data_IF_124493423832
#
_entry.id   IF_124493423832
#
_cell.length_a   1.000
_cell.length_b   1.000
_cell.length_c   1.000
_cell.angle_alpha   90.00
_cell.angle_beta   90.00
_cell.angle_gamma   90.00
#
_symmetry.space_group_name_H-M   'P 1'
#
loop_
_entity.id
_entity.type
_entity.pdbx_description
1 polymer ?
#
# COMPACT_ATOMS: atom_id res chain seq x y z
N UNK A 1 43.35 -12.19 26.57
CA UNK A 1 41.77 -12.20 26.60
C UNK A 1 41.35 -12.79 25.39
N UNK A 2 40.85 -13.76 25.75
CA UNK A 2 40.19 -14.90 24.23
C UNK A 2 39.16 -13.97 23.38
N UNK A 3 39.28 -14.02 22.13
CA UNK A 3 38.40 -13.80 21.50
C UNK A 3 37.41 -15.01 21.33
N UNK A 4 36.18 -14.92 22.04
CA UNK A 4 35.45 -15.98 21.33
C UNK A 4 35.12 -15.68 20.24
N UNK A 5 35.29 -16.62 18.87
CA UNK A 5 35.35 -17.14 17.68
C UNK A 5 33.50 -16.97 17.84
N UNK A 6 32.72 -16.41 17.53
CA UNK A 6 30.94 -16.37 17.56
C UNK A 6 30.13 -17.26 16.28
N UNK A 7 30.72 -18.59 16.60
CA UNK A 7 29.67 -19.73 15.33
C UNK A 7 28.91 -18.64 14.93
N UNK A 8 28.71 -18.21 13.96
CA UNK A 8 27.35 -17.78 12.83
C UNK A 8 26.94 -18.53 12.79
N UNK A 9 25.85 -19.18 13.23
CA UNK A 9 24.73 -20.31 12.65
C UNK A 9 24.40 -19.61 11.08
N UNK A 10 24.62 -20.62 10.61
CA UNK A 10 23.98 -20.02 9.00
C UNK A 10 23.25 -20.77 8.50
N UNK A 11 21.98 -20.30 8.57
CA UNK A 11 20.82 -20.83 7.65
C UNK A 11 20.82 -21.08 6.24
N UNK A 12 20.76 -21.88 5.78
CA UNK A 12 20.08 -22.55 3.95
C UNK A 12 18.91 -21.56 3.09
N UNK A 13 18.99 -20.74 2.58
CA UNK A 13 17.68 -20.19 2.04
C UNK A 13 16.99 -21.79 1.35
N UNK A 14 16.07 -22.10 1.27
CA UNK A 14 15.42 -23.13 0.42
C UNK A 14 15.18 -22.77 -0.76
N UNK A 15 15.27 -21.77 -1.37
CA UNK A 15 14.70 -20.85 -3.09
C UNK A 15 16.17 -21.04 -3.49
N UNK A 16 16.97 -20.20 -2.78
CA UNK A 16 18.46 -20.17 -3.54
C UNK A 16 19.46 -21.23 -3.40
N UNK A 17 19.36 -21.61 -2.46
CA UNK A 17 20.26 -22.46 -1.78
C UNK A 17 21.60 -21.84 -1.32
N UNK A 18 21.50 -20.56 -0.75
CA UNK A 18 21.88 -19.66 0.13
C UNK A 18 22.49 -19.48 1.10
N UNK A 19 23.84 -19.12 1.66
CA UNK A 19 23.96 -19.34 3.56
C UNK A 19 23.56 -18.28 3.78
N UNK A 20 23.34 -17.92 4.80
CA UNK A 20 22.74 -16.77 5.00
C UNK A 20 22.23 -16.68 6.55
N UNK A 21 23.23 -15.43 7.50
CA UNK A 21 23.09 -15.99 8.85
C UNK A 21 21.62 -15.07 9.52
N UNK A 22 21.46 -15.55 10.87
CA UNK A 22 20.25 -15.47 11.18
C UNK A 22 19.27 -13.83 10.85
N UNK A 23 20.26 -12.71 10.47
CA UNK A 23 19.47 -11.69 10.12
C UNK A 23 19.01 -11.31 8.71
N UNK A 24 19.50 -12.62 7.73
CA UNK A 24 19.49 -12.75 6.39
C UNK A 24 18.18 -13.40 6.06
N UNK A 25 17.68 -14.32 6.93
CA UNK A 25 16.36 -15.09 6.65
C UNK A 25 15.20 -14.26 7.59
N UNK A 26 14.29 -14.94 6.45
CA UNK A 26 12.55 -15.02 6.91
C UNK A 26 12.29 -16.28 6.84
N UNK A 27 10.77 -16.54 7.21
CA UNK A 27 9.77 -17.66 7.01
C UNK A 27 8.78 -17.29 5.85
N UNK A 28 8.68 -18.32 4.73
CA UNK A 28 7.51 -18.06 3.85
C UNK A 28 6.19 -18.22 4.14
N UNK A 29 5.23 -18.03 3.89
CA UNK A 29 3.31 -18.71 4.74
C UNK A 29 3.49 -20.24 4.64
N UNK A 30 4.38 -20.54 3.92
CA UNK A 30 4.49 -22.59 4.60
C UNK A 30 5.45 -22.68 5.10
N UNK A 31 5.67 -21.65 6.69
CA UNK A 31 7.34 -22.05 7.48
C UNK A 31 8.31 -22.26 7.43
N UNK A 32 9.08 -22.19 5.58
CA UNK A 32 10.34 -22.62 5.10
C UNK A 32 11.22 -21.22 5.00
N UNK A 33 12.01 -21.70 5.31
CA UNK A 33 13.39 -20.57 6.21
C UNK A 33 13.60 -20.30 4.02
N UNK A 34 13.74 -18.96 4.09
CA UNK A 34 13.96 -18.12 2.81
C UNK A 34 14.61 -16.89 3.10
N UNK A 35 15.88 -16.61 2.29
CA UNK A 35 16.50 -15.46 2.43
C UNK A 35 16.00 -13.91 2.24
N UNK A 36 15.94 -12.98 2.82
CA UNK A 36 15.58 -11.74 2.62
C UNK A 36 14.66 -11.76 0.47
N UNK A 37 15.96 -11.76 -0.12
CA UNK A 37 16.07 -11.20 -1.74
C UNK A 37 14.54 -12.29 -1.89
N UNK A 38 14.29 -13.59 -1.55
CA UNK A 38 13.66 -14.65 -2.26
C UNK A 38 12.44 -14.16 -1.56
N UNK A 39 12.05 -13.87 -0.24
CA UNK A 39 11.01 -13.66 0.19
C UNK A 39 10.47 -12.34 -0.44
N UNK A 40 11.11 -11.26 -0.79
CA UNK A 40 10.91 -9.74 -1.28
C UNK A 40 10.08 -10.38 -2.89
N UNK A 41 10.69 -10.93 -3.31
CA UNK A 41 10.75 -12.04 -5.04
C UNK A 41 9.25 -12.58 -4.63
N UNK A 42 9.22 -13.39 -3.78
CA UNK A 42 7.58 -13.95 -3.50
C UNK A 42 6.56 -13.02 -3.25
N UNK A 43 6.72 -11.96 -2.70
CA UNK A 43 5.58 -11.07 -2.14
C UNK A 43 5.59 -9.89 -4.05
N UNK A 44 6.31 -9.56 -4.51
CA UNK A 44 6.44 -9.31 -5.70
C UNK A 44 5.65 -9.65 -6.62
N UNK A 45 5.86 -11.15 -6.89
CA UNK A 45 4.39 -12.12 -7.64
C UNK A 45 2.77 -12.00 -7.03
N UNK A 46 2.77 -11.19 -6.23
CA UNK A 46 1.21 -10.51 -5.85
C UNK A 46 1.73 -8.89 -5.60
N UNK A 47 2.33 -8.53 -7.02
CA UNK A 47 1.46 -7.15 -7.44
C UNK A 47 0.85 -8.16 -8.06
N UNK A 48 -0.79 -7.63 -7.81
CA UNK A 48 -1.81 -7.58 -8.53
C UNK A 48 -1.14 -7.37 -9.98
N UNK A 49 -1.30 -8.43 -10.99
CA UNK A 49 -0.99 -7.96 -12.07
C UNK A 49 -1.98 -6.51 -12.40
N UNK A 50 -1.14 -5.33 -12.75
CA UNK A 50 -2.10 -4.17 -13.08
C UNK A 50 -2.05 -5.09 -14.04
N UNK A 51 -3.51 -5.71 -14.46
CA UNK A 51 -4.21 -5.33 -16.20
C UNK A 51 -4.18 -4.24 -15.98
N UNK A 52 -3.00 -3.71 -17.20
CA UNK A 52 -3.73 -2.11 -17.92
C UNK A 52 -5.58 -2.94 -18.29
N UNK A 53 -6.06 -3.54 -17.59
CA UNK A 53 -7.67 -2.85 -17.66
C UNK A 53 -6.87 -1.45 -17.94
N UNK A 54 -7.30 -1.27 -18.70
CA UNK A 54 -7.99 0.16 -19.13
C UNK A 54 -9.22 -0.07 -18.57
N UNK A 55 -9.33 -0.11 -17.39
CA UNK A 55 -10.42 1.10 -16.36
C UNK A 55 -10.25 2.49 -17.35
N UNK A 56 -11.10 2.06 -18.16
CA UNK A 56 -12.07 3.40 -18.40
C UNK A 56 -12.55 3.61 -17.41
N UNK A 57 -11.64 4.95 -16.57
CA UNK A 57 -12.19 5.94 -16.10
C UNK A 57 -13.66 6.39 -17.70
N UNK A 58 -14.63 5.10 -17.24
CA UNK A 58 -16.03 5.50 -17.81
C UNK A 58 -16.07 6.67 -17.26
N UNK A 59 -16.35 7.70 -18.03
CA UNK A 59 -16.71 9.42 -17.38
C UNK A 59 -18.24 9.37 -17.40
N UNK A 60 -18.50 8.50 -16.81
CA UNK A 60 -20.03 8.04 -15.81
C UNK A 60 -19.64 7.93 -14.60
N UNK A 61 -19.89 9.20 -13.85
CA UNK A 61 -19.47 9.17 -12.50
C UNK A 61 -20.97 8.44 -12.20
N UNK A 62 -20.92 7.32 -11.63
CA UNK A 62 -21.96 6.88 -10.82
C UNK A 62 -22.31 7.96 -10.08
N UNK A 63 -23.91 8.28 -10.32
CA UNK A 63 -23.86 10.07 -9.44
C UNK A 63 -23.75 9.55 -7.68
N UNK A 64 -23.99 8.92 -7.29
CA UNK A 64 -24.09 7.76 -6.42
C UNK A 64 -23.51 7.48 -5.32
N UNK A 65 -21.93 7.36 -5.72
CA UNK A 65 -20.45 6.89 -5.24
C UNK A 65 -20.07 8.22 -4.74
N UNK A 66 -19.38 8.82 -3.72
CA UNK A 66 -18.85 9.93 -3.37
C UNK A 66 -17.43 9.38 -2.51
N UNK A 67 -16.52 10.24 -3.10
CA UNK A 67 -14.85 9.87 -2.47
C UNK A 67 -14.70 10.49 -1.33
N UNK A 68 -14.54 9.88 -0.30
CA UNK A 68 -14.15 10.56 1.04
C UNK A 68 -12.71 10.33 1.76
N UNK A 69 -12.24 11.15 2.41
CA UNK A 69 -10.74 10.76 3.36
C UNK A 69 -11.40 10.69 4.70
N UNK A 70 -10.63 9.84 5.55
CA UNK A 70 -10.58 10.11 7.10
C UNK A 70 -9.56 11.21 7.74
N UNK A 71 -9.91 11.94 8.21
CA UNK A 71 -9.22 12.91 8.72
C UNK A 71 -8.18 12.37 9.94
N UNK A 72 -8.76 11.48 10.72
CA UNK A 72 -7.35 10.50 11.86
C UNK A 72 -6.34 9.84 11.25
N UNK A 73 -6.59 8.87 10.06
CA UNK A 73 -5.60 8.26 9.27
C UNK A 73 -5.34 8.29 8.17
N UNK A 74 -6.08 9.33 7.27
CA UNK A 74 -6.16 10.19 6.06
C UNK A 74 -6.40 8.97 5.04
N UNK A 75 -7.23 8.18 5.46
CA UNK A 75 -7.68 6.81 4.45
C UNK A 75 -8.43 7.12 3.75
N UNK A 76 -8.14 7.09 1.87
CA UNK A 76 -9.51 7.62 0.83
C UNK A 76 -10.08 6.46 0.51
N UNK A 77 -11.50 6.43 0.79
CA UNK A 77 -12.32 5.26 -0.29
C UNK A 77 -13.63 5.97 -0.23
N UNK A 78 -14.31 5.21 -0.61
CA UNK A 78 -15.58 5.63 -1.45
C UNK A 78 -17.02 5.27 -0.50
N UNK A 79 -17.85 5.95 -0.44
CA UNK A 79 -18.86 5.41 0.16
C UNK A 79 -20.18 6.12 -0.64
N UNK A 80 -21.62 5.42 -0.61
CA UNK A 80 -22.92 5.79 -1.20
C UNK A 80 -23.42 6.85 -0.66
N UNK A 81 -23.88 7.75 -1.49
CA UNK A 81 -24.98 9.11 -1.27
C UNK A 81 -25.71 8.64 -0.01
N UNK A 82 -26.72 7.32 -0.32
CA UNK A 82 -27.84 7.24 -0.02
C UNK A 82 -27.75 5.37 1.36
N UNK A 83 -26.48 5.22 1.67
CA UNK A 83 -26.20 4.37 2.23
C UNK A 83 -26.84 4.59 3.73
N UNK A 84 -27.71 4.02 4.23
CA UNK A 84 -28.63 3.89 5.61
C UNK A 84 -27.44 3.70 6.82
N UNK A 85 -26.49 3.00 6.27
CA UNK A 85 -24.90 2.47 7.34
C UNK A 85 -24.81 3.45 7.59
N UNK A 86 -24.60 3.52 9.48
CA UNK A 86 -23.31 4.71 10.32
C UNK A 86 -22.06 4.44 9.32
N UNK A 87 -21.59 5.52 8.25
CA UNK A 87 -20.34 5.98 7.98
C UNK A 87 -19.41 5.80 9.07
N UNK A 88 -18.52 5.08 8.60
CA UNK A 88 -17.08 5.22 9.63
C UNK A 88 -15.88 4.85 8.58
N UNK A 89 -14.95 5.16 9.44
CA UNK A 89 -13.94 4.67 8.54
C UNK A 89 -13.66 3.15 8.57
N UNK A 90 -12.96 2.72 7.47
CA UNK A 90 -13.30 1.10 8.17
C UNK A 90 -11.73 0.79 8.45
N UNK A 91 -10.96 1.47 8.54
CA UNK A 91 -9.51 1.37 9.16
C UNK A 91 -9.38 1.68 10.68
N UNK A 92 -9.88 2.60 10.88
CA UNK A 92 -9.63 3.37 12.37
C UNK A 92 -10.59 3.64 12.51
N UNK A 93 -12.36 3.23 12.25
CA UNK A 93 -13.21 2.99 13.01
C UNK A 93 -14.24 4.70 13.42
N UNK A 94 -13.32 5.62 13.20
CA UNK A 94 -13.39 6.92 13.19
C UNK A 94 -14.62 7.70 12.69
N UNK A 95 -15.11 8.42 12.77
CA UNK A 95 -16.70 8.96 11.99
C UNK A 95 -16.00 10.56 11.38
N UNK A 96 -15.25 10.80 11.38
CA UNK A 96 -14.31 12.33 11.33
C UNK A 96 -13.83 12.16 9.49
N UNK A 97 -14.93 12.30 8.52
CA UNK A 97 -14.29 11.82 7.16
C UNK A 97 -14.65 13.41 6.52
N UNK A 98 -13.75 13.91 5.07
CA UNK A 98 -13.94 14.69 4.60
C UNK A 98 -14.53 14.45 3.42
N UNK A 99 -15.13 15.20 2.64
CA UNK A 99 -15.25 14.94 1.18
C UNK A 99 -13.66 15.27 0.06
N UNK A 100 -13.58 14.31 -0.96
CA UNK A 100 -12.52 14.50 -1.27
C UNK A 100 -12.78 15.44 -2.87
N UNK A 101 -12.96 16.30 -2.85
CA UNK A 101 -13.48 16.83 -4.65
C UNK A 101 -12.47 17.11 -5.24
N UNK A 102 -11.23 16.79 -4.46
CA UNK A 102 -9.74 16.93 -5.20
C UNK A 102 -10.01 17.13 -6.82
N UNK A 103 -9.87 16.98 -7.57
CA UNK A 103 -10.37 16.77 -9.32
C UNK A 103 -8.59 17.25 -9.96
N UNK A 104 -7.98 16.82 -10.95
CA UNK A 104 -6.44 17.28 -11.30
C UNK A 104 -7.02 18.18 -12.14
N UNK A 105 -7.76 18.21 -12.54
CA UNK A 105 -8.25 20.18 -13.36
C UNK A 105 -7.85 20.38 -12.06
N UNK A 106 -8.80 20.70 -11.35
CA UNK A 106 -8.45 21.66 -10.05
C UNK A 106 -6.95 21.74 -9.73
N UNK A 107 -6.25 20.82 -9.58
CA UNK A 107 -4.82 20.89 -8.80
C UNK A 107 -4.23 21.92 -10.20
N UNK A 108 -4.08 21.02 -11.75
CA UNK A 108 -3.31 22.09 -12.29
C UNK A 108 -3.97 23.47 -12.41
N UNK A 109 -5.29 23.91 -12.20
CA UNK A 109 -5.40 25.17 -12.55
C UNK A 109 -4.94 25.94 -11.15
N UNK A 110 -4.86 25.39 -10.00
CA UNK A 110 -4.57 26.29 -9.22
C UNK A 110 -2.67 26.10 -8.87
N UNK A 111 -1.92 25.73 -9.50
CA UNK A 111 -0.66 25.57 -10.10
C UNK A 111 -0.97 26.48 -11.11
N UNK A 112 -1.24 26.91 -12.18
CA UNK A 112 -1.46 27.13 -13.26
C UNK A 112 -1.43 28.92 -12.90
N UNK A 113 -2.36 29.53 -11.62
CA UNK A 113 -2.26 30.85 -11.13
C UNK A 113 -0.60 31.56 -10.24
N UNK A 114 -0.67 29.81 -9.86
CA UNK A 114 1.15 30.53 -9.03
C UNK A 114 1.85 31.14 -9.92
N UNK A 115 2.14 30.74 -10.63
CA UNK A 115 2.92 31.25 -12.05
C UNK A 115 3.06 32.77 -12.11
N UNK A 116 1.92 33.77 -12.39
CA UNK A 116 1.85 34.73 -12.57
C UNK A 116 2.40 35.63 -11.09
N UNK A 117 2.62 35.44 -10.53
CA UNK A 117 2.96 35.95 -8.96
C UNK A 117 4.22 35.99 -8.40
N UNK A 118 5.58 35.69 -9.24
CA UNK A 118 6.98 36.22 -9.56
C UNK A 118 7.66 36.86 -10.55
#
# INVERSE_FOLDING_TARGET
MSEDTKSEANYLCTLCKGKFSIEGIRYNSEGKVVCVNCSTQSFKQESPTIREDKESFSANPNPDVVPVICIDCRYKFSIRKNSRVRIACPYCGKKNLIRDDTTADELIKQVSQIKDRY
#
